data_IF_525948714476
#
_entry.id   IF_525948714476
#
_cell.length_a   1.000
_cell.length_b   1.000
_cell.length_c   1.000
_cell.angle_alpha   90.00
_cell.angle_beta   90.00
_cell.angle_gamma   90.00
#
_symmetry.space_group_name_H-M   'P 1'
#
loop_
_entity.id
_entity.type
_entity.pdbx_description
1 polymer ?
#
# COMPACT_ATOMS: atom_id res chain seq x y z
N UNK A 1 -12.16 -46.34 18.30
CA UNK A 1 -10.64 -45.27 17.98
C UNK A 1 -11.20 -43.90 17.59
N UNK A 2 -11.22 -42.82 18.78
CA UNK A 2 -11.23 -41.61 18.66
C UNK A 2 -10.26 -40.92 17.22
N UNK A 3 -10.44 -40.43 16.58
CA UNK A 3 -9.48 -39.37 15.73
C UNK A 3 -10.21 -37.97 15.77
N UNK A 4 -8.90 -37.37 17.08
CA UNK A 4 -8.81 -36.08 17.39
C UNK A 4 -8.65 -35.42 16.35
N UNK A 5 -9.13 -34.61 15.40
CA UNK A 5 -8.54 -33.61 14.37
C UNK A 5 -8.13 -32.01 14.94
N UNK A 6 -7.55 -32.50 15.56
CA UNK A 6 -6.69 -31.09 16.25
C UNK A 6 -6.60 -30.33 15.01
N UNK A 7 -7.73 -28.95 15.11
CA UNK A 7 -7.35 -27.99 14.03
C UNK A 7 -6.36 -27.15 14.73
N UNK A 8 -5.06 -27.36 14.02
CA UNK A 8 -4.42 -25.78 14.66
C UNK A 8 -4.79 -24.97 13.87
N UNK A 9 -5.73 -23.75 14.04
CA UNK A 9 -6.03 -23.12 14.11
C UNK A 9 -4.53 -21.89 14.22
N UNK A 10 -3.94 -21.49 13.05
CA UNK A 10 -3.18 -20.25 13.22
C UNK A 10 -3.84 -18.70 13.24
N UNK A 11 -4.27 -19.12 14.82
CA UNK A 11 -4.18 -17.29 15.41
C UNK A 11 -2.47 -16.84 15.68
N UNK A 12 -2.04 -16.35 14.85
CA UNK A 12 -0.87 -15.92 14.18
C UNK A 12 -1.18 -14.36 13.41
N UNK A 13 -1.43 -13.41 14.26
CA UNK A 13 -0.93 -12.44 15.51
C UNK A 13 -1.72 -11.21 15.47
N UNK A 14 -1.41 -10.26 16.39
CA UNK A 14 -1.31 -9.14 16.24
C UNK A 14 -1.01 -8.58 14.58
N UNK A 15 -2.37 -7.60 14.30
CA UNK A 15 -1.87 -7.14 12.99
C UNK A 15 -0.61 -6.39 13.19
N UNK A 16 0.42 -7.25 12.53
CA UNK A 16 1.64 -6.24 12.74
C UNK A 16 1.89 -4.63 11.70
N UNK A 17 2.24 -3.78 12.15
CA UNK A 17 2.17 -2.81 11.69
C UNK A 17 3.11 -3.01 10.15
N UNK A 18 2.64 -2.91 8.70
CA UNK A 18 3.23 -2.93 7.66
C UNK A 18 4.72 -2.12 7.76
N UNK A 19 5.97 -3.13 7.17
CA UNK A 19 7.28 -2.65 7.28
C UNK A 19 7.17 -1.63 6.50
N UNK A 20 8.72 -0.53 6.00
CA UNK A 20 8.90 -0.02 5.12
C UNK A 20 8.74 -0.50 3.48
N UNK A 21 9.12 -1.65 3.27
CA UNK A 21 9.16 -2.59 2.14
C UNK A 21 7.70 -2.96 1.83
N UNK A 22 6.94 -3.01 2.86
CA UNK A 22 5.22 -3.06 2.30
C UNK A 22 4.31 -2.34 1.93
N UNK A 23 4.84 -1.23 2.71
CA UNK A 23 4.33 0.38 2.18
C UNK A 23 4.67 0.54 0.79
N UNK A 24 6.18 0.01 0.60
CA UNK A 24 6.85 0.57 -0.76
C UNK A 24 5.96 -0.11 -1.61
N UNK A 25 5.98 -1.39 -1.45
CA UNK A 25 4.96 -2.40 -2.66
C UNK A 25 3.82 -2.17 -2.89
N UNK A 26 2.81 -1.79 -1.86
CA UNK A 26 1.44 -0.96 -1.84
C UNK A 26 1.60 -0.32 -2.51
N UNK A 27 2.20 1.20 -2.37
CA UNK A 27 2.25 2.25 -3.21
C UNK A 27 2.66 2.25 -4.65
N UNK A 28 3.78 1.72 -4.90
CA UNK A 28 4.06 0.96 -6.07
C UNK A 28 3.02 0.31 -6.96
N UNK A 29 2.45 -0.83 -6.37
CA UNK A 29 1.16 -0.85 -7.04
C UNK A 29 0.16 -0.07 -7.49
N UNK A 30 -0.05 0.83 -6.62
CA UNK A 30 -1.28 1.65 -7.05
C UNK A 30 -0.40 3.02 -8.18
N UNK A 31 0.77 3.05 -7.86
CA UNK A 31 1.22 4.08 -8.68
C UNK A 31 1.44 2.96 -10.50
N UNK A 32 1.46 2.46 -10.48
CA UNK A 32 1.83 0.97 -11.58
C UNK A 32 -0.05 0.98 -12.33
N UNK A 33 -0.67 0.78 -11.18
CA UNK A 33 -2.03 0.88 -11.46
C UNK A 33 -2.56 2.10 -12.27
N UNK A 34 -2.48 2.91 -12.04
CA UNK A 34 -2.44 4.70 -12.26
C UNK A 34 -1.86 4.70 -13.54
N UNK A 35 -0.82 4.12 -13.95
CA UNK A 35 0.18 4.61 -14.82
C UNK A 35 -0.03 3.39 -16.09
N UNK A 36 -0.83 2.14 -15.95
CA UNK A 36 -1.45 1.21 -16.68
C UNK A 36 -2.79 2.38 -17.78
N UNK A 37 -3.18 2.61 -17.05
CA UNK A 37 -4.20 3.44 -17.34
C UNK A 37 -3.63 4.78 -18.15
N UNK A 38 -2.85 5.47 -17.47
CA UNK A 38 -2.27 6.59 -18.08
C UNK A 38 -1.54 6.20 -19.36
N UNK A 39 -0.37 4.85 -19.47
CA UNK A 39 -0.30 4.67 -20.64
C UNK A 39 -1.38 4.42 -22.20
N UNK A 40 -2.26 3.65 -21.57
CA UNK A 40 -3.35 3.42 -22.45
C UNK A 40 -4.07 4.98 -23.35
N UNK A 41 -3.96 6.06 -22.30
CA UNK A 41 -4.17 7.21 -22.77
C UNK A 41 -3.59 8.17 -23.27
N UNK A 42 -2.74 8.18 -22.68
CA UNK A 42 -1.81 8.93 -22.83
C UNK A 42 -0.36 8.47 -23.30
N UNK A 43 0.07 7.52 -23.06
CA UNK A 43 1.28 7.26 -23.50
C UNK A 43 2.54 7.18 -22.07
N UNK A 44 3.56 6.66 -22.65
CA UNK A 44 5.11 6.87 -21.47
C UNK A 44 5.04 7.76 -21.01
N UNK A 45 4.68 9.21 -21.31
CA UNK A 45 5.92 10.49 -21.70
C UNK A 45 4.56 10.88 -19.82
N UNK A 46 3.91 10.46 -20.05
CA UNK A 46 2.54 10.78 -18.67
C UNK A 46 2.80 10.11 -17.56
N UNK A 47 3.86 8.98 -17.73
CA UNK A 47 4.10 8.06 -16.38
C UNK A 47 4.05 8.06 -15.10
N UNK A 48 4.03 8.21 -14.08
CA UNK A 48 4.29 8.82 -12.80
C UNK A 48 5.79 7.90 -12.93
N UNK A 49 6.60 8.31 -12.03
CA UNK A 49 7.88 7.43 -11.44
C UNK A 49 8.22 7.62 -10.18
N UNK A 50 8.01 6.23 -9.39
CA UNK A 50 8.47 6.25 -7.55
C UNK A 50 9.57 6.19 -7.77
N UNK A 51 10.41 7.17 -7.18
CA UNK A 51 12.05 7.39 -7.07
C UNK A 51 12.13 6.36 -5.39
N UNK A 52 11.65 7.17 -4.62
CA UNK A 52 11.37 6.53 -3.19
C UNK A 52 11.00 6.95 -2.12
N UNK A 53 10.28 5.88 -1.43
CA UNK A 53 9.46 6.04 0.04
C UNK A 53 9.83 5.67 1.27
N UNK A 54 9.93 6.81 2.36
CA UNK A 54 10.40 6.07 3.34
C UNK A 54 9.34 6.46 4.61
N UNK A 55 9.05 5.32 5.46
CA UNK A 55 8.61 5.25 6.42
C UNK A 55 8.84 6.09 7.40
N UNK A 56 8.43 7.13 8.03
CA UNK A 56 7.99 8.01 8.95
C UNK A 56 7.69 7.24 10.24
N UNK A 57 6.25 7.27 10.27
CA UNK A 57 5.95 6.41 11.28
C UNK A 57 4.45 5.74 11.01
N UNK A 58 4.02 4.56 11.82
CA UNK A 58 2.24 4.54 11.34
C UNK A 58 1.67 4.02 12.77
N UNK A 59 0.71 4.36 12.91
CA UNK A 59 -0.64 4.03 14.02
C UNK A 59 -1.55 3.19 13.40
N UNK A 60 -2.02 2.36 14.50
CA UNK A 60 -3.37 1.55 13.89
C UNK A 60 -4.38 2.59 13.79
N UNK A 61 -5.49 2.13 12.94
CA UNK A 61 -6.36 2.98 12.70
C UNK A 61 -7.37 3.33 13.50
N UNK A 62 -7.87 4.43 14.38
CA UNK A 62 -8.77 4.25 15.42
C UNK A 62 -9.97 3.65 14.77
N UNK A 63 -10.61 3.67 13.28
CA UNK A 63 -12.07 2.98 12.77
C UNK A 63 -12.09 1.58 12.58
N UNK A 64 -10.71 1.31 12.16
CA UNK A 64 -10.88 -0.13 12.29
C UNK A 64 -8.71 -0.72 12.92
N UNK A 65 -9.12 -2.29 13.12
CA UNK A 65 -7.94 -2.49 13.95
C UNK A 65 -7.33 -3.35 12.97
N UNK A 66 -7.66 -3.05 11.74
CA UNK A 66 -6.63 -4.11 10.38
C UNK A 66 -5.93 -2.93 9.69
N UNK A 67 -6.38 -1.67 9.85
CA UNK A 67 -6.14 -0.85 9.22
C UNK A 67 -5.06 0.10 10.04
N UNK A 68 -3.67 0.52 9.61
CA UNK A 68 -2.90 1.34 9.78
C UNK A 68 -3.02 2.57 8.72
N UNK A 69 -2.87 4.02 9.59
CA UNK A 69 -1.98 5.10 8.68
C UNK A 69 -1.05 5.31 9.12
N UNK A 70 -0.29 5.20 7.95
CA UNK A 70 1.57 5.62 8.10
C UNK A 70 1.46 6.82 7.43
N UNK A 71 2.44 7.92 8.25
CA UNK A 71 3.37 8.80 7.89
C UNK A 71 3.88 8.28 6.67
N UNK A 72 3.88 9.02 5.19
CA UNK A 72 5.42 8.69 4.73
C UNK A 72 5.95 10.14 4.29
N UNK A 73 7.50 9.84 3.67
CA UNK A 73 7.66 10.68 2.59
C UNK A 73 8.07 10.04 1.44
N UNK A 74 7.46 10.64 0.63
CA UNK A 74 7.30 9.97 -0.85
C UNK A 74 8.31 10.90 -2.29
N UNK A 75 9.33 10.22 -2.60
CA UNK A 75 10.04 10.87 -3.28
C UNK A 75 9.43 10.16 -4.91
N UNK A 76 9.09 11.08 -5.71
CA UNK A 76 8.05 10.88 -7.58
C UNK A 76 9.23 12.08 -7.97
N UNK A 77 8.65 11.41 -9.58
CA UNK A 77 8.60 12.17 -10.35
C UNK A 77 7.92 12.09 -11.36
N UNK A 78 6.73 13.55 -11.65
CA UNK A 78 5.94 13.70 -11.95
C UNK A 78 6.00 14.16 -13.49
N UNK A 79 5.45 13.95 -14.40
CA UNK A 79 5.20 14.67 -16.00
C UNK A 79 5.59 15.84 -16.18
N UNK A 80 6.25 16.75 -16.24
CA UNK A 80 6.40 18.42 -16.64
C UNK A 80 6.91 18.72 -15.37
N UNK A 81 6.49 18.17 -14.44
CA UNK A 81 6.82 19.26 -13.00
C UNK A 81 8.49 18.55 -12.68
N UNK A 82 8.67 17.40 -12.99
CA UNK A 82 9.65 16.52 -12.53
C UNK A 82 9.81 16.36 -10.87
N UNK A 83 11.05 16.37 -9.94
CA UNK A 83 11.03 15.93 -9.05
C UNK A 83 10.18 16.54 -8.23
N UNK A 84 9.50 15.48 -7.31
CA UNK A 84 8.43 16.08 -6.43
C UNK A 84 8.53 14.88 -4.83
N UNK A 85 9.01 16.03 -4.00
CA UNK A 85 9.14 15.29 -2.43
C UNK A 85 7.97 15.88 -1.65
N UNK A 86 7.44 14.92 -1.13
CA UNK A 86 5.98 15.21 -0.65
C UNK A 86 5.98 14.10 1.08
N UNK A 87 5.75 14.94 2.20
CA UNK A 87 5.27 14.07 3.22
C UNK A 87 3.78 14.19 3.05
N UNK A 88 3.45 12.72 3.11
CA UNK A 88 1.93 12.46 3.26
C UNK A 88 0.97 11.01 3.93
N UNK A 89 0.41 11.09 4.80
CA UNK A 89 -0.43 10.05 5.63
C UNK A 89 -1.70 8.85 4.60
N UNK A 90 -0.90 8.10 4.63
CA UNK A 90 -1.71 6.57 3.24
C UNK A 90 -2.16 6.10 4.65
N UNK A 91 -3.18 5.48 4.22
CA UNK A 91 -4.21 4.29 4.90
C UNK A 91 -3.63 3.54 4.20
N UNK A 92 -3.53 2.34 4.99
CA UNK A 92 -3.06 0.79 4.12
C UNK A 92 -3.81 -0.39 5.00
N UNK A 93 -4.34 -1.44 4.58
CA UNK A 93 -5.03 -2.71 5.39
C UNK A 93 -4.49 -3.74 4.31
N UNK A 94 -4.68 -5.06 5.04
CA UNK A 94 -4.25 -6.37 4.83
C UNK A 94 -5.37 -6.48 3.83
N UNK A 95 -5.45 -6.68 2.78
CA UNK A 95 -6.96 -7.71 1.69
C UNK A 95 -6.22 -9.29 0.98
N UNK A 96 -6.71 -9.85 0.81
CA UNK A 96 -6.61 -10.98 0.04
C UNK A 96 -6.68 -10.89 -0.98
N UNK A 97 -4.91 -11.41 -1.49
CA UNK A 97 -4.86 -11.47 -3.34
C UNK A 97 -4.94 -12.89 -3.39
N UNK A 98 -5.85 -13.67 -3.26
CA UNK A 98 -5.85 -14.93 -3.89
C UNK A 98 -4.86 -15.90 -3.02
N UNK A 99 -5.61 -17.54 -3.32
CA UNK A 99 -4.46 -18.69 -2.91
C UNK A 99 -4.38 -18.12 -1.39
N UNK A 100 -5.20 -17.58 -0.59
CA UNK A 100 -4.78 -17.51 0.96
C UNK A 100 -3.74 -16.69 1.32
N UNK A 101 -3.38 -16.11 0.21
CA UNK A 101 -2.14 -14.89 0.55
C UNK A 101 -2.81 -13.48 0.95
N UNK A 102 -1.94 -13.04 1.83
CA UNK A 102 -2.33 -11.26 2.21
C UNK A 102 -1.52 -10.54 1.83
N UNK A 103 -1.59 -9.22 1.24
CA UNK A 103 -0.96 -8.27 1.01
C UNK A 103 -1.40 -6.78 1.22
N UNK A 104 -1.01 -5.90 1.75
CA UNK A 104 -0.52 -4.95 2.17
C UNK A 104 -1.43 -3.77 0.64
N UNK A 105 -2.36 -3.17 0.76
CA UNK A 105 -3.23 -2.46 -0.38
C UNK A 105 -3.19 -1.08 0.41
N UNK A 106 -2.88 0.12 -0.53
CA UNK A 106 -3.47 1.28 0.01
C UNK A 106 -5.43 1.69 -0.35
N UNK A 107 -5.95 1.62 0.77
CA UNK A 107 -7.08 2.18 1.13
C UNK A 107 -7.94 3.65 0.58
N UNK A 108 -6.78 4.29 0.68
CA UNK A 108 -6.94 6.11 -0.33
C UNK A 108 -5.45 6.63 0.58
N UNK A 109 -5.02 6.50 -0.97
CA UNK A 109 -3.44 6.71 -1.49
C UNK A 109 -3.09 7.84 -2.46
N UNK A 110 -4.84 8.31 -3.13
CA UNK A 110 -4.92 9.41 -3.98
C UNK A 110 -5.81 10.07 -3.79
N UNK A 111 -5.99 11.49 -3.34
CA UNK A 111 -7.03 12.64 -2.87
C UNK A 111 -7.37 12.81 -4.66
N UNK A 112 -8.25 12.01 -5.22
CA UNK A 112 -9.07 12.58 -6.55
C UNK A 112 -9.69 14.20 -5.62
N UNK A 113 -8.75 15.30 -5.75
CA UNK A 113 -9.39 16.38 -5.58
C UNK A 113 -9.60 16.81 -7.10
N UNK A 114 -11.09 16.85 -7.97
CA UNK A 114 -11.35 17.41 -8.98
C UNK A 114 -12.88 17.68 -8.64
#
# INVERSE_FOLDING_TARGET
MFLVLTSTTFLTGCSREPSESDIKTAYSNEVDQTNALTRKFGGEALAIKLNDLKKISCQESNKNKEQFQCNVEIDSTLPMLGKHQEKTTITLAKSDIGNGKQDWIVLRGIDTTH
#
